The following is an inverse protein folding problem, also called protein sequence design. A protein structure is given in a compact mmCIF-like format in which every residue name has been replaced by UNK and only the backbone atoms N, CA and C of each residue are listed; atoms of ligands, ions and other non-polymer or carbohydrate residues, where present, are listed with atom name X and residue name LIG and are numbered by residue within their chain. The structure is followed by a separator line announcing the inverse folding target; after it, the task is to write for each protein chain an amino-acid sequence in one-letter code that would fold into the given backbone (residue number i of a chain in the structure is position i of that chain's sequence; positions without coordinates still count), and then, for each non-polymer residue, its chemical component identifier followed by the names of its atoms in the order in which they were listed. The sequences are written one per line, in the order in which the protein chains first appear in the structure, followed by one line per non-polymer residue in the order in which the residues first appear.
data_IF_109856115870
#
_entry.id   IF_109856115870
#
_cell.length_a   1.000
_cell.length_b   1.000
_cell.length_c   1.000
_cell.angle_alpha   90.00
_cell.angle_beta   90.00
_cell.angle_gamma   90.00
#
_symmetry.space_group_name_H-M   'P 1'
#
loop_
_entity.id
_entity.type
_entity.pdbx_description
1 polymer ?
#
# COMPACT_ATOMS: atom_id res chain seq x y z
N UNK A 1 6.20 21.51 17.85
CA UNK A 1 4.85 20.32 17.70
C UNK A 1 4.93 20.33 15.95
N UNK A 2 4.47 18.96 15.70
CA UNK A 2 3.79 18.92 14.54
C UNK A 2 2.37 18.40 13.84
N UNK A 3 1.69 18.97 12.97
CA UNK A 3 0.49 18.25 12.92
C UNK A 3 0.15 17.96 11.89
N UNK A 4 -0.43 16.65 11.92
CA UNK A 4 -0.74 15.46 10.71
C UNK A 4 -2.31 15.60 10.04
N UNK A 5 -2.24 15.89 9.42
CA UNK A 5 -3.88 16.39 8.38
C UNK A 5 -3.91 15.16 7.61
N UNK A 6 -5.06 14.59 8.00
CA UNK A 6 -5.39 13.38 7.42
C UNK A 6 -6.99 13.37 6.92
N UNK A 7 -6.93 12.41 5.67
CA UNK A 7 -8.05 11.88 5.61
C UNK A 7 -8.71 10.51 5.88
N UNK A 8 -7.27 9.61 6.04
CA UNK A 8 -7.23 8.32 6.19
C UNK A 8 -6.68 7.76 7.08
N UNK A 9 -7.65 7.64 8.89
CA UNK A 9 -6.71 7.19 9.90
C UNK A 9 -7.67 6.08 10.50
N UNK A 10 -6.87 5.45 11.17
CA UNK A 10 -7.56 3.78 12.19
C UNK A 10 -8.96 5.01 12.74
N UNK A 11 -9.70 4.10 13.48
CA UNK A 11 -9.56 2.72 13.02
C UNK A 11 -9.70 2.00 11.38
N UNK A 12 -10.15 2.95 10.51
CA UNK A 12 -10.53 2.33 9.22
C UNK A 12 -9.62 2.13 9.17
N UNK A 13 -9.77 0.74 8.17
CA UNK A 13 -8.43 -0.46 7.67
C UNK A 13 -8.21 0.07 6.19
N UNK A 14 -7.01 -0.07 5.64
CA UNK A 14 -6.20 0.16 4.67
C UNK A 14 -4.80 0.76 4.25
N UNK A 15 -4.13 0.32 3.52
CA UNK A 15 -3.14 0.44 3.37
C UNK A 15 -2.63 2.32 3.61
N UNK A 16 -3.19 3.37 3.51
CA UNK A 16 -3.34 4.71 3.81
C UNK A 16 -3.30 4.76 5.00
N UNK A 17 -4.29 4.59 5.80
CA UNK A 17 -4.55 4.63 6.78
C UNK A 17 -3.40 3.98 7.75
N UNK A 18 -2.75 2.76 7.81
CA UNK A 18 -1.72 2.27 8.23
C UNK A 18 -0.21 2.99 7.98
N UNK A 19 -0.39 3.51 6.68
CA UNK A 19 0.38 4.47 6.06
C UNK A 19 0.52 5.62 7.49
N UNK A 20 -0.38 6.61 7.72
CA UNK A 20 -0.82 7.44 8.65
C UNK A 20 -0.68 7.23 10.20
N UNK A 21 -0.88 6.22 10.44
CA UNK A 21 -1.03 5.48 11.74
C UNK A 21 0.60 5.31 11.88
N UNK A 22 1.34 4.69 11.29
CA UNK A 22 2.89 4.14 11.70
C UNK A 22 3.68 5.71 11.33
N UNK A 23 3.19 6.12 10.93
CA UNK A 23 3.86 7.85 10.74
C UNK A 23 4.04 8.88 12.01
N UNK A 24 2.84 8.84 12.03
CA UNK A 24 2.33 9.55 13.62
C UNK A 24 3.02 8.81 14.55
N UNK A 25 2.27 7.45 14.55
CA UNK A 25 3.08 6.40 15.61
C UNK A 25 4.56 6.79 15.97
N UNK A 26 5.46 6.39 14.89
CA UNK A 26 7.00 6.70 15.08
C UNK A 26 7.01 7.92 15.39
N UNK A 27 6.64 9.13 14.76
CA UNK A 27 7.15 10.48 14.97
C UNK A 27 6.74 10.74 16.61
N UNK A 28 5.59 10.14 16.92
CA UNK A 28 5.26 10.40 17.91
C UNK A 28 6.28 10.08 19.62
N UNK A 29 7.25 9.45 18.84
CA UNK A 29 8.36 8.71 19.62
C UNK A 29 9.45 9.80 20.10
N UNK A 30 9.40 11.37 19.02
CA UNK A 30 10.72 11.80 18.70
C UNK A 30 9.59 13.34 19.00
N UNK A 31 8.74 13.41 18.30
CA UNK A 31 8.36 14.95 18.44
C UNK A 31 6.81 15.06 19.30
N UNK A 32 6.55 16.11 19.38
CA UNK A 32 4.97 16.48 20.15
C UNK A 32 4.17 16.27 19.03
N UNK A 33 2.99 15.57 18.56
CA UNK A 33 2.27 15.43 17.22
C UNK A 33 0.38 15.60 17.37
N UNK A 34 -0.03 16.33 16.95
CA UNK A 34 -1.53 16.09 16.90
C UNK A 34 -2.26 15.89 15.80
N UNK A 35 -2.92 15.00 15.48
CA UNK A 35 -3.88 14.35 14.27
C UNK A 35 -4.92 14.93 13.86
N UNK A 36 -5.38 15.61 12.95
CA UNK A 36 -6.39 16.21 12.57
C UNK A 36 -6.94 15.17 11.22
N UNK A 37 -8.16 14.15 11.87
CA UNK A 37 -8.43 13.11 10.95
C UNK A 37 -9.55 12.61 10.94
N UNK A 38 -10.25 12.55 9.63
CA UNK A 38 -12.05 12.43 9.35
C UNK A 38 -12.49 11.95 10.65
N UNK A 39 -13.74 11.81 11.32
CA UNK A 39 -14.41 11.32 12.14
C UNK A 39 -15.00 9.81 11.28
N UNK A 40 -14.40 8.79 12.58
CA UNK A 40 -15.19 7.35 12.63
C UNK A 40 -15.98 6.59 13.56
N UNK A 41 -17.40 6.40 13.08
CA UNK A 41 -18.14 6.01 14.18
C UNK A 41 -17.66 5.24 15.58
N UNK A 42 -16.17 4.18 15.27
CA UNK A 42 -15.68 3.57 16.63
C UNK A 42 -14.27 4.09 17.01
N UNK A 43 -14.01 5.46 16.57
CA UNK A 43 -12.74 5.82 17.17
C UNK A 43 -12.53 5.83 18.32
N UNK A 44 -13.31 5.91 19.03
CA UNK A 44 -12.93 6.60 20.59
C UNK A 44 -12.12 5.60 21.23
N UNK A 45 -12.17 4.07 21.36
CA UNK A 45 -11.03 2.89 21.95
C UNK A 45 -9.76 2.81 21.20
N UNK A 46 -9.90 3.50 19.66
CA UNK A 46 -8.74 3.59 18.87
C UNK A 46 -7.83 4.76 19.51
N UNK A 47 -8.14 5.44 19.78
CA UNK A 47 -8.26 7.13 20.45
C UNK A 47 -7.88 7.32 21.73
N UNK A 48 -8.11 6.35 22.57
CA UNK A 48 -7.83 6.40 24.03
C UNK A 48 -6.46 5.16 23.90
N UNK A 49 -5.78 4.86 23.02
CA UNK A 49 -4.94 4.03 22.95
C UNK A 49 -4.24 4.27 22.61
N UNK A 50 -3.81 5.80 21.73
CA UNK A 50 -2.64 6.26 21.65
C UNK A 50 -1.90 7.02 22.23
N UNK A 51 -0.72 7.16 22.19
CA UNK A 51 0.19 8.40 22.95
C UNK A 51 0.47 10.22 22.46
N UNK A 52 -0.54 10.32 21.42
CA UNK A 52 -0.84 11.73 20.99
C UNK A 52 -2.00 12.21 20.73
N UNK A 53 -2.46 13.44 20.63
CA UNK A 53 -3.90 14.17 20.99
C UNK A 53 -4.36 13.61 19.01
N UNK A 54 -5.49 12.96 18.99
CA UNK A 54 -6.32 12.82 17.57
C UNK A 54 -7.52 14.12 18.03
N UNK A 55 -7.88 14.99 17.04
CA UNK A 55 -9.00 15.77 16.69
C UNK A 55 -9.73 15.01 15.39
N UNK A 56 -10.88 14.32 15.63
CA UNK A 56 -11.84 14.00 14.54
C UNK A 56 -12.89 15.10 14.04
N UNK A 57 -12.76 14.99 12.76
CA UNK A 57 -13.41 15.94 12.27
C UNK A 57 -14.76 15.20 11.86
N UNK A 58 -16.54 15.91 12.44
CA UNK A 58 -17.15 15.40 11.49
C UNK A 58 -18.24 16.03 10.38
N UNK A 59 -19.61 15.29 10.14
CA UNK A 59 -20.36 16.06 9.26
C UNK A 59 -20.05 15.75 8.21
N UNK A 60 -21.06 16.49 6.73
CA UNK A 60 -20.92 15.98 5.83
C UNK A 60 -19.88 16.16 4.77
N UNK A 61 -19.76 14.45 4.44
CA UNK A 61 -17.99 14.74 3.70
C UNK A 61 -17.37 15.35 2.84
N UNK A 62 -17.84 16.27 1.96
CA UNK A 62 -17.78 16.89 1.53
C UNK A 62 -17.27 18.65 1.80
N UNK A 63 -17.88 18.43 3.04
CA UNK A 63 -17.44 19.99 3.79
C UNK A 63 -16.29 19.92 4.97
N UNK A 64 -15.49 18.37 5.16
CA UNK A 64 -14.78 17.99 6.28
C UNK A 64 -13.58 18.54 5.95
N UNK A 65 -13.11 18.74 4.59
CA UNK A 65 -11.60 19.46 4.57
C UNK A 65 -11.55 20.91 4.82
N UNK A 66 -12.69 21.24 4.73
CA UNK A 66 -12.98 22.63 5.29
C UNK A 66 -12.94 23.32 6.62
N UNK A 67 -13.82 22.56 7.06
CA UNK A 67 -14.11 22.27 8.87
C UNK A 67 -12.18 21.91 9.66
N UNK A 68 -11.92 21.14 8.63
CA UNK A 68 -10.28 20.57 9.11
C UNK A 68 -9.44 21.60 9.32
N UNK A 69 -9.68 22.33 7.47
CA UNK A 69 -8.30 23.58 7.48
C UNK A 69 -9.03 24.89 8.57
N UNK A 70 -10.13 24.90 8.76
CA UNK A 70 -10.79 25.76 10.17
C UNK A 70 -10.21 25.84 11.10
N UNK A 71 -10.47 24.33 11.82
CA UNK A 71 -9.79 24.06 12.98
C UNK A 71 -8.14 24.51 12.93
N UNK A 72 -7.70 23.75 12.15
CA UNK A 72 -6.12 23.70 12.11
C UNK A 72 -5.51 25.45 11.98
N UNK A 73 -6.16 26.15 11.17
CA UNK A 73 -5.70 27.51 11.20
C UNK A 73 -5.90 28.32 12.56
N UNK A 74 -7.10 27.94 13.27
CA UNK A 74 -7.59 28.52 14.85
C UNK A 74 -6.38 27.78 15.19
N UNK A 75 -6.33 26.90 15.57
CA UNK A 75 -4.97 26.20 16.26
C UNK A 75 -4.06 26.53 16.00
N UNK A 76 -3.32 26.60 14.84
CA UNK A 76 -2.11 27.25 14.43
C UNK A 76 -1.97 28.91 15.59
N UNK A 77 -2.72 29.56 15.39
CA UNK A 77 -2.85 30.86 15.53
C UNK A 77 -2.23 31.19 17.82
N UNK A 78 -2.74 29.83 18.60
CA UNK A 78 -3.09 29.65 19.99
C UNK A 78 -1.72 28.34 20.24
N UNK A 79 -0.59 28.26 19.07
CA UNK A 79 0.30 26.75 19.28
C UNK A 79 1.34 27.51 18.43
N UNK A 80 2.51 26.83 19.25
CA UNK A 80 3.61 27.30 18.54
C UNK A 80 3.53 25.79 17.69
N UNK A 81 3.49 25.81 16.48
CA UNK A 81 3.71 24.86 15.18
C UNK A 81 5.32 24.43 14.52
N UNK A 82 5.84 23.77 14.21
CA UNK A 82 6.77 23.59 13.55
C UNK A 82 6.85 23.25 11.93
N UNK A 83 5.86 22.61 11.88
CA UNK A 83 5.34 22.10 10.58
C UNK A 83 4.32 21.17 10.42
N UNK A 84 3.68 21.10 9.52
CA UNK A 84 2.31 20.40 9.12
C UNK A 84 2.69 19.18 7.85
N UNK A 85 2.10 17.74 8.30
CA UNK A 85 2.34 17.07 7.63
C UNK A 85 0.78 16.39 6.64
N UNK A 86 0.44 16.24 5.60
CA UNK A 86 -0.65 16.35 4.88
C UNK A 86 -0.43 14.95 3.98
N UNK A 87 -1.33 13.83 4.51
CA UNK A 87 -1.94 12.91 3.46
C UNK A 87 -2.06 13.00 1.96
N UNK A 88 -2.54 13.92 1.34
CA UNK A 88 -2.93 14.66 0.27
C UNK A 88 -3.07 16.10 0.10
N UNK A 89 -2.43 16.44 -1.31
CA UNK A 89 -2.93 17.89 -1.74
C UNK A 89 -4.14 18.73 -1.20
N UNK A 90 -4.91 18.38 -1.41
CA UNK A 90 -6.36 18.87 -1.13
C UNK A 90 -6.65 18.66 0.32
N UNK A 91 -5.61 18.17 1.49
CA UNK A 91 -5.86 18.48 2.94
C UNK A 91 -5.05 19.67 3.10
N UNK A 92 -3.76 20.20 2.13
CA UNK A 92 -3.33 21.67 2.51
C UNK A 92 -4.29 22.86 1.74
N UNK A 93 -4.93 22.69 0.87
CA UNK A 93 -5.71 23.55 -0.06
C UNK A 93 -6.35 24.66 0.56
N UNK A 94 -6.65 24.46 1.75
CA UNK A 94 -7.48 25.76 2.07
C UNK A 94 -6.82 26.63 3.53
N UNK A 95 -5.58 25.82 3.57
CA UNK A 95 -4.80 26.26 5.06
C UNK A 95 -4.10 27.10 4.25
N UNK A 96 -3.99 28.28 5.65
CA UNK A 96 -3.75 29.73 5.24
C UNK A 96 -2.82 29.98 6.19
N UNK A 97 -1.58 29.74 6.36
CA UNK A 97 -0.36 29.61 6.88
C UNK A 97 0.99 29.45 6.48
N UNK A 98 2.14 30.30 6.69
CA UNK A 98 3.30 29.99 6.44
C UNK A 98 4.53 28.97 6.97
N UNK A 99 3.13 28.24 7.79
CA UNK A 99 4.30 26.99 8.47
C UNK A 99 5.17 26.09 7.40
N UNK A 100 6.11 25.36 7.94
CA UNK A 100 6.37 24.37 7.00
C UNK A 100 5.43 23.59 6.45
N UNK A 101 5.27 22.67 5.35
CA UNK A 101 4.32 21.90 4.51
C UNK A 101 4.69 20.83 4.15
N UNK A 102 4.70 19.29 4.23
CA UNK A 102 5.14 18.27 3.56
C UNK A 102 4.06 18.03 3.15
N UNK A 103 4.05 17.39 1.82
CA UNK A 103 2.25 16.75 1.22
C UNK A 103 3.25 15.01 1.04
N UNK A 104 2.28 14.58 1.29
CA UNK A 104 2.76 12.99 0.72
C UNK A 104 1.40 12.60 -0.45
N UNK A 105 2.41 12.35 -1.45
CA UNK A 105 1.70 11.87 -2.87
C UNK A 105 1.67 10.50 -2.99
N UNK A 106 1.08 9.66 -3.65
CA UNK A 106 0.53 8.35 -3.79
C UNK A 106 0.50 7.66 -5.04
N UNK A 107 0.09 8.73 -5.84
CA UNK A 107 0.00 8.24 -7.72
C UNK A 107 -1.10 8.39 -7.85
N UNK A 108 -2.69 7.92 -6.77
CA UNK A 108 -3.89 7.90 -8.07
C UNK A 108 -4.40 9.29 -8.10
N UNK A 109 -4.03 10.11 -6.95
CA UNK A 109 -4.92 11.37 -6.98
C UNK A 109 -3.76 12.43 -7.80
N UNK A 110 -2.56 12.54 -7.95
CA UNK A 110 -1.85 12.79 -9.14
C UNK A 110 -1.84 12.48 -10.16
N UNK A 111 -2.42 11.34 -10.92
CA UNK A 111 -2.63 10.48 -12.14
C UNK A 111 -3.78 11.66 -12.70
N UNK A 112 -3.57 12.47 -13.49
CA UNK A 112 -4.32 13.26 -14.06
C UNK A 112 -4.09 13.70 -15.62
N UNK A 113 -4.66 14.56 -16.86
CA UNK A 113 -4.19 15.04 -17.47
C UNK A 113 -3.19 16.45 -17.28
N UNK A 114 -2.21 16.63 -17.55
CA UNK A 114 -1.62 17.98 -17.85
C UNK A 114 -2.69 19.41 -18.31
N UNK A 115 -1.94 20.04 -17.69
CA UNK A 115 -3.06 21.40 -18.57
C UNK A 115 -4.52 21.74 -18.09
N UNK A 116 -5.61 20.46 -17.17
CA UNK A 116 -6.28 20.73 -17.06
C UNK A 116 -6.24 21.69 -15.75
N UNK A 117 -7.66 21.90 -15.25
CA UNK A 117 -8.57 22.50 -14.23
C UNK A 117 -7.87 21.80 -12.84
N UNK A 118 -8.03 20.56 -13.11
CA UNK A 118 -7.65 19.72 -11.78
C UNK A 118 -5.96 20.52 -11.89
N UNK A 119 -5.35 20.00 -12.89
CA UNK A 119 -3.76 20.25 -12.44
C UNK A 119 -3.31 21.48 -12.63
N UNK A 120 -3.62 22.58 -12.54
CA UNK A 120 -3.85 23.69 -12.37
C UNK A 120 -3.76 23.98 -10.58
N UNK A 121 -4.88 23.50 -10.59
CA UNK A 121 -5.41 23.78 -8.60
C UNK A 121 -4.32 22.86 -8.15
N UNK A 122 -3.84 21.38 -8.34
CA UNK A 122 -3.04 20.68 -7.99
C UNK A 122 -1.68 21.18 -7.55
N UNK A 123 -0.89 21.80 -8.65
CA UNK A 123 0.51 22.65 -9.31
C UNK A 123 0.51 23.76 -7.92
N UNK A 124 -0.75 24.49 -8.10
CA UNK A 124 -1.34 25.67 -7.21
C UNK A 124 -0.69 25.38 -5.38
N UNK A 125 -1.04 24.28 -5.26
CA UNK A 125 -1.16 23.69 -3.92
C UNK A 125 0.20 23.59 -3.53
N UNK A 126 0.75 22.51 -4.19
CA UNK A 126 2.08 21.83 -4.46
C UNK A 126 3.12 23.23 -4.53
N UNK A 127 2.97 24.39 -5.04
CA UNK A 127 3.81 25.09 -5.40
C UNK A 127 4.41 25.63 -3.71
N UNK A 128 3.12 25.72 -2.78
CA UNK A 128 3.11 26.36 -1.60
C UNK A 128 3.63 25.26 -0.42
N UNK A 129 4.01 23.94 -0.85
CA UNK A 129 4.62 22.79 0.02
C UNK A 129 6.31 22.78 -0.15
N UNK A 130 6.75 23.19 0.97
CA UNK A 130 8.58 22.88 0.98
C UNK A 130 8.72 21.70 0.64
N UNK A 131 8.30 20.53 0.69
CA UNK A 131 9.10 19.25 0.68
C UNK A 131 7.38 18.35 0.43
N UNK A 132 7.68 17.70 -1.07
CA UNK A 132 6.66 16.81 -1.40
C UNK A 132 7.21 15.27 -1.16
N UNK A 133 6.58 14.32 -0.45
CA UNK A 133 6.91 12.98 -0.55
C UNK A 133 6.04 12.34 -1.48
N UNK A 134 7.07 11.58 -1.92
CA UNK A 134 5.92 10.46 -3.11
C UNK A 134 6.64 9.17 -2.29
N UNK A 135 5.92 8.30 -2.62
CA UNK A 135 5.66 6.64 -1.65
C UNK A 135 6.76 6.17 -2.90
N UNK A 136 6.67 6.22 -4.02
CA UNK A 136 7.88 5.58 -4.98
C UNK A 136 8.41 6.61 -6.26
N UNK A 137 9.63 5.76 -6.38
CA UNK A 137 9.77 6.88 -8.26
C UNK A 137 9.17 6.83 -9.01
N UNK A 138 7.91 5.81 -9.60
CA UNK A 138 7.11 6.07 -10.32
C UNK A 138 6.23 7.50 -10.00
N UNK A 139 5.64 7.26 -8.91
CA UNK A 139 4.77 8.49 -8.38
C UNK A 139 5.40 9.32 -8.47
N UNK A 140 6.91 9.56 -8.24
CA UNK A 140 7.65 11.03 -8.36
C UNK A 140 8.06 11.29 -9.96
N UNK A 141 8.46 10.51 -10.67
CA UNK A 141 8.12 10.55 -12.08
C UNK A 141 6.88 11.20 -12.55
N UNK A 142 5.53 10.43 -12.34
CA UNK A 142 4.46 11.38 -12.33
C UNK A 142 4.26 12.90 -11.88
N UNK A 143 4.81 13.03 -10.97
CA UNK A 143 4.23 14.12 -10.72
C UNK A 143 5.28 15.11 -11.20
N UNK A 144 6.44 15.32 -11.61
CA UNK A 144 7.68 15.81 -12.35
C UNK A 144 6.49 15.71 -13.36
N UNK A 145 6.00 14.51 -14.26
CA UNK A 145 5.03 15.04 -15.78
C UNK A 145 4.63 16.35 -15.71
N UNK A 146 3.30 16.04 -14.51
CA UNK A 146 2.33 16.85 -14.70
C UNK A 146 2.84 18.20 -14.21
N UNK A 147 4.47 18.75 -13.94
CA UNK A 147 4.55 19.85 -13.89
C UNK A 147 5.37 20.67 -12.89
N UNK A 148 5.27 19.45 -11.49
CA UNK A 148 5.72 19.70 -9.69
C UNK A 148 7.18 19.70 -9.91
N UNK A 149 7.26 20.93 -9.35
CA UNK A 149 9.10 21.18 -9.49
C UNK A 149 10.12 19.88 -8.98
N UNK A 150 11.04 19.15 -9.52
CA UNK A 150 11.75 18.00 -9.37
C UNK A 150 12.47 18.46 -7.69
N UNK A 151 12.75 19.39 -7.65
CA UNK A 151 13.71 19.66 -6.41
C UNK A 151 13.35 19.50 -5.55
N UNK A 152 11.12 19.93 -5.36
CA UNK A 152 11.00 19.80 -3.89
C UNK A 152 10.22 18.16 -4.05
N UNK A 153 11.08 17.25 -4.55
CA UNK A 153 10.00 15.89 -4.44
C UNK A 153 11.41 15.35 -4.05
N UNK A 154 11.04 14.38 -3.24
CA UNK A 154 11.87 13.30 -2.23
C UNK A 154 11.01 12.13 -2.21
N UNK A 155 11.39 10.94 -2.50
CA UNK A 155 10.72 9.49 -2.52
C UNK A 155 11.49 8.82 -1.37
N UNK A 156 10.18 8.73 -0.22
CA UNK A 156 10.24 8.08 0.72
C UNK A 156 9.52 7.05 0.64
N UNK A 157 9.60 5.83 0.80
CA UNK A 157 8.94 4.38 0.44
C UNK A 157 8.12 4.20 1.78
N UNK A 158 6.61 3.63 1.75
CA UNK A 158 5.90 3.36 3.16
C UNK A 158 6.87 2.59 3.80
N UNK A 159 6.49 3.16 5.32
CA UNK A 159 6.92 1.85 6.19
C UNK A 159 6.27 0.82 6.71
N UNK A 160 6.68 -0.63 6.93
CA UNK A 160 6.54 -1.07 8.03
C UNK A 160 6.26 -1.87 9.15
N UNK A 161 5.33 -2.23 9.87
CA UNK A 161 5.94 -2.82 11.16
C UNK A 161 6.41 -4.28 11.15
N UNK A 162 7.57 -4.73 11.76
CA UNK A 162 7.86 -6.09 11.74
C UNK A 162 6.96 -7.19 12.42
N UNK A 163 6.83 -7.98 11.36
CA UNK A 163 5.55 -9.00 11.79
C UNK A 163 5.60 -9.57 13.34
N UNK A 164 4.65 -9.81 13.44
CA UNK A 164 4.65 -10.37 14.77
C UNK A 164 5.21 -12.26 15.03
N UNK A 165 5.37 -13.28 15.61
CA UNK A 165 5.46 -14.03 15.63
C UNK A 165 4.08 -15.38 15.61
N UNK A 166 4.07 -15.79 14.94
CA UNK A 166 2.81 -16.57 14.45
C UNK A 166 2.91 -17.42 15.54
N UNK A 167 1.25 -17.88 16.32
CA UNK A 167 0.95 -19.14 16.31
C UNK A 167 1.28 -19.95 15.57
N UNK A 168 1.77 -21.21 16.44
CA UNK A 168 2.13 -22.32 15.92
C UNK A 168 1.03 -23.46 15.68
N UNK A 169 -0.21 -23.07 16.74
CA UNK A 169 -1.20 -23.72 15.92
C UNK A 169 -2.06 -23.32 14.50
N UNK A 170 -2.15 -21.88 14.33
CA UNK A 170 -2.56 -21.46 13.40
C UNK A 170 -2.02 -21.73 12.20
N UNK A 171 -0.44 -22.08 12.39
CA UNK A 171 0.53 -22.00 11.01
C UNK A 171 0.10 -23.67 10.74
N UNK A 172 0.16 -24.56 11.86
CA UNK A 172 -0.16 -26.15 11.43
C UNK A 172 -1.70 -26.43 11.21
N UNK A 173 -3.08 -25.36 11.09
CA UNK A 173 -4.09 -25.54 10.69
C UNK A 173 -4.08 -24.89 9.16
N UNK A 174 -3.54 -23.91 8.89
CA UNK A 174 -3.11 -23.94 7.47
C UNK A 174 -2.21 -25.03 6.47
N UNK A 175 -1.03 -25.35 7.44
CA UNK A 175 0.10 -26.60 6.54
C UNK A 175 -0.90 -27.71 6.46
N UNK A 176 -1.61 -27.76 7.58
CA UNK A 176 -3.17 -28.77 7.42
C UNK A 176 -4.11 -28.71 6.11
N UNK A 177 -4.13 -27.29 5.84
CA UNK A 177 -5.35 -26.80 4.76
C UNK A 177 -5.32 -27.01 3.50
N UNK A 178 -3.19 -26.86 3.43
CA UNK A 178 -2.36 -26.41 2.10
C UNK A 178 -1.93 -28.22 2.20
N UNK A 179 -2.10 -28.26 2.96
CA UNK A 179 -1.33 -30.39 2.55
C UNK A 179 -1.47 -30.30 0.92
N UNK A 180 -0.55 -31.03 0.61
CA UNK A 180 -0.30 -31.87 -1.38
C UNK A 180 -0.51 -30.53 -1.85
N UNK A 181 -0.82 -29.16 -1.56
CA UNK A 181 -1.22 -27.96 -2.61
C UNK A 181 0.21 -27.64 -2.71
N UNK A 182 1.08 -27.96 -4.46
CA UNK A 182 2.24 -27.20 -4.55
C UNK A 182 2.18 -26.70 -6.31
N UNK A 183 2.62 -25.63 -6.71
CA UNK A 183 2.90 -24.59 -5.90
C UNK A 183 1.83 -23.48 -5.29
N UNK A 184 1.81 -22.99 -4.21
CA UNK A 184 1.21 -21.76 -3.33
C UNK A 184 1.25 -20.77 -3.65
N UNK A 185 0.57 -20.27 -4.58
CA UNK A 185 0.33 -18.59 -5.02
C UNK A 185 -0.47 -17.92 -3.86
N UNK A 186 -0.29 -16.69 -3.90
CA UNK A 186 -0.79 -15.94 -2.78
C UNK A 186 -1.09 -14.67 -2.97
N UNK A 187 -2.53 -13.70 -3.42
CA UNK A 187 -2.78 -12.30 -3.29
C UNK A 187 -3.64 -11.86 -2.11
N UNK A 188 -3.04 -10.99 -1.20
CA UNK A 188 -3.94 -10.45 -0.28
C UNK A 188 -4.10 -8.70 -0.67
N UNK A 189 -5.16 -8.64 -0.79
CA UNK A 189 -5.49 -6.88 -1.56
C UNK A 189 -7.25 -6.90 -1.58
N UNK A 190 -7.74 -5.72 -2.03
CA UNK A 190 -8.84 -5.63 -2.30
C UNK A 190 -9.31 -6.31 -3.89
N UNK A 191 -10.32 -6.44 -4.11
CA UNK A 191 -10.53 -7.40 -5.69
C UNK A 191 -11.11 -6.23 -6.61
N UNK A 192 -10.01 -5.09 -6.75
CA UNK A 192 -10.06 -4.51 -7.95
C UNK A 192 -9.49 -4.78 -9.08
N UNK A 193 -9.81 -4.29 -10.25
CA UNK A 193 -8.99 -4.55 -11.80
C UNK A 193 -7.91 -4.43 -11.59
N UNK A 194 -7.51 -3.04 -10.93
CA UNK A 194 -6.04 -2.95 -10.78
C UNK A 194 -5.20 -3.77 -10.42
N UNK A 195 -5.51 -4.53 -9.49
CA UNK A 195 -4.98 -5.96 -8.35
C UNK A 195 -4.93 -7.04 -9.39
N UNK A 196 -5.26 -7.36 -10.61
CA UNK A 196 -5.51 -8.49 -11.85
C UNK A 196 -5.45 -9.95 -11.41
N UNK A 197 -6.12 -10.15 -10.44
CA UNK A 197 -6.70 -11.27 -10.31
C UNK A 197 -7.04 -12.18 -11.28
N UNK A 198 -7.41 -11.16 -12.13
CA UNK A 198 -8.10 -12.18 -13.07
C UNK A 198 -6.49 -12.70 -14.40
N UNK A 199 -6.04 -11.53 -14.86
CA UNK A 199 -4.90 -12.58 -15.47
C UNK A 199 -3.90 -13.73 -14.63
N UNK A 200 -3.93 -13.64 -13.24
CA UNK A 200 -3.38 -14.50 -12.50
C UNK A 200 -4.13 -16.23 -12.05
N UNK A 201 -5.43 -15.96 -12.13
CA UNK A 201 -6.49 -16.97 -12.86
C UNK A 201 -6.32 -17.58 -14.34
N UNK A 202 -6.05 -16.69 -15.10
CA UNK A 202 -6.10 -17.45 -16.74
C UNK A 202 -4.99 -17.86 -16.78
N UNK A 203 -3.73 -17.57 -16.06
CA UNK A 203 -2.31 -18.23 -15.84
C UNK A 203 -2.23 -19.29 -15.62
N UNK A 204 -3.41 -19.83 -14.19
CA UNK A 204 -3.28 -21.04 -13.36
C UNK A 204 -3.79 -21.92 -14.78
N UNK A 205 -5.06 -22.01 -16.02
CA UNK A 205 -5.00 -22.58 -16.56
C UNK A 205 -4.09 -23.76 -17.66
N UNK A 206 -3.13 -22.74 -17.77
CA UNK A 206 -1.71 -23.29 -18.37
C UNK A 206 -1.15 -24.09 -17.36
N UNK A 207 -0.79 -23.57 -16.26
CA UNK A 207 0.48 -23.37 -14.62
C UNK A 207 -0.47 -24.93 -14.64
N UNK A 208 -1.74 -25.41 -14.12
CA UNK A 208 -2.27 -26.66 -13.81
C UNK A 208 -1.84 -27.71 -14.77
N UNK A 209 -1.51 -27.99 -15.80
CA UNK A 209 -0.68 -28.64 -16.76
C UNK A 209 0.43 -29.43 -16.28
N UNK A 210 1.43 -28.20 -15.80
CA UNK A 210 2.29 -28.53 -15.23
C UNK A 210 2.55 -28.74 -13.82
N UNK A 211 1.87 -28.21 -12.97
CA UNK A 211 1.34 -28.13 -11.94
C UNK A 211 -0.10 -28.42 -11.33
N UNK A 212 -0.54 -30.32 -11.16
CA UNK A 212 -1.68 -30.25 -10.96
C UNK A 212 -2.03 -29.50 -9.35
N UNK A 213 -1.78 -29.87 -8.67
CA UNK A 213 -1.70 -29.30 -7.32
C UNK A 213 -1.41 -27.75 -7.36
N UNK A 214 -1.25 -27.31 -8.16
CA UNK A 214 -1.53 -25.52 -7.74
C UNK A 214 -2.31 -25.11 -7.13
N UNK A 215 -2.62 -24.06 -6.23
CA UNK A 215 -3.37 -23.46 -5.58
C UNK A 215 -3.06 -21.84 -5.43
N UNK A 216 -4.08 -21.12 -5.86
CA UNK A 216 -4.18 -19.71 -6.02
C UNK A 216 -5.00 -19.30 -4.31
N UNK A 217 -4.51 -18.38 -3.75
CA UNK A 217 -5.17 -18.16 -2.74
C UNK A 217 -5.65 -16.90 -2.52
N UNK A 218 -6.53 -16.36 -2.65
CA UNK A 218 -6.79 -14.80 -2.98
C UNK A 218 -7.41 -14.47 -1.59
N UNK A 219 -6.74 -13.48 -0.81
CA UNK A 219 -7.45 -12.70 0.32
C UNK A 219 -7.73 -11.51 0.06
N UNK A 220 -8.85 -10.81 0.59
CA UNK A 220 -9.57 -10.00 0.44
C UNK A 220 -11.08 -9.96 0.12
N UNK A 221 -11.50 -8.74 -0.47
CA UNK A 221 -12.98 -8.42 -1.05
C UNK A 221 -13.14 -7.22 -1.77
N UNK A 222 -13.89 -6.96 -2.98
CA UNK A 222 -13.93 -6.07 -3.44
C UNK A 222 -15.40 -5.95 -4.44
N UNK A 223 -14.95 -4.76 -5.54
CA UNK A 223 -16.14 -4.87 -6.52
C UNK A 223 -15.87 -5.75 -7.30
N UNK A 224 -15.14 -6.75 -7.92
CA UNK A 224 -14.58 -7.65 -8.94
C UNK A 224 -15.26 -9.35 -8.21
N UNK A 225 -15.26 -9.39 -7.02
CA UNK A 225 -15.23 -10.59 -6.23
C UNK A 225 -15.95 -11.39 -7.04
N UNK A 226 -17.34 -11.25 -7.81
CA UNK A 226 -18.49 -12.14 -8.17
C UNK A 226 -17.54 -12.09 -9.39
N UNK A 227 -17.27 -11.15 -10.50
CA UNK A 227 -16.46 -11.37 -11.76
C UNK A 227 -15.08 -12.24 -11.68
N UNK A 228 -14.41 -12.17 -10.77
CA UNK A 228 -13.67 -13.54 -10.44
C UNK A 228 -13.96 -14.55 -10.35
N UNK A 229 -14.83 -14.98 -9.50
CA UNK A 229 -15.80 -16.18 -9.03
C UNK A 229 -16.43 -16.47 -10.50
N UNK A 230 -16.91 -16.17 -11.22
CA UNK A 230 -17.42 -16.38 -12.53
C UNK A 230 -16.26 -17.17 -13.21
N UNK A 231 -15.30 -16.62 -13.55
CA UNK A 231 -14.22 -16.36 -14.17
C UNK A 231 -13.37 -18.00 -13.78
N UNK A 232 -13.75 -18.15 -12.57
CA UNK A 232 -12.59 -19.48 -11.92
C UNK A 232 -13.85 -20.77 -12.48
N UNK A 233 -15.00 -20.44 -12.05
CA UNK A 233 -16.62 -21.17 -12.87
C UNK A 233 -16.06 -21.82 -14.10
N UNK A 234 -16.12 -20.66 -14.85
CA UNK A 234 -16.06 -20.87 -16.27
C UNK A 234 -14.79 -21.28 -16.94
N UNK A 235 -13.64 -21.43 -16.48
CA UNK A 235 -12.35 -22.48 -16.36
C UNK A 235 -11.94 -23.56 -15.69
N UNK A 236 -13.17 -23.79 -15.20
CA UNK A 236 -13.39 -25.26 -14.26
C UNK A 236 -12.02 -25.18 -13.60
N UNK A 237 -11.83 -24.00 -12.45
CA UNK A 237 -10.70 -23.94 -11.22
C UNK A 237 -10.93 -23.89 -9.85
N UNK A 238 -12.40 -24.59 -9.66
CA UNK A 238 -12.14 -24.19 -8.51
C UNK A 238 -11.70 -24.99 -7.40
N UNK A 239 -11.01 -26.00 -7.51
CA UNK A 239 -9.85 -27.09 -6.96
C UNK A 239 -8.67 -25.78 -6.32
N UNK A 240 -8.18 -25.26 -7.75
CA UNK A 240 -7.33 -24.49 -7.43
C UNK A 240 -6.98 -23.36 -7.17
N UNK A 241 -8.53 -22.84 -6.87
CA UNK A 241 -8.57 -21.37 -6.25
C UNK A 241 -9.03 -21.07 -4.63
N UNK A 242 -8.23 -20.59 -3.72
CA UNK A 242 -9.59 -20.57 -2.95
C UNK A 242 -9.70 -18.80 -2.10
N UNK A 243 -11.27 -18.19 -1.94
CA UNK A 243 -11.08 -17.37 -1.43
C UNK A 243 -11.04 -17.00 0.00
N UNK A 244 -10.43 -16.10 0.70
CA UNK A 244 -10.55 -15.76 2.35
C UNK A 244 -11.21 -14.21 2.19
N UNK A 245 -12.24 -14.45 2.64
CA UNK A 245 -12.85 -12.79 3.56
C UNK A 245 -12.99 -12.48 4.78
N UNK A 246 -12.41 -11.40 5.13
CA UNK A 246 -13.06 -10.96 6.84
C UNK A 246 -12.34 -12.25 7.83
N UNK A 247 -10.93 -12.50 6.89
CA UNK A 247 -10.50 -13.41 8.61
C UNK A 247 -9.66 -12.80 9.23
N UNK A 248 -8.80 -13.59 10.54
CA UNK A 248 -7.76 -12.41 11.44
C UNK A 248 -7.00 -12.06 10.75
N UNK A 249 -6.09 -10.69 10.80
CA UNK A 249 -4.38 -11.13 10.83
C UNK A 249 -3.69 -11.80 10.57
N UNK A 250 -4.00 -12.91 11.72
CA UNK A 250 -2.95 -13.99 12.31
C UNK A 250 -3.38 -14.87 11.12
N UNK A 251 -4.42 -15.06 10.48
CA UNK A 251 -4.63 -16.07 9.62
C UNK A 251 -4.25 -15.64 8.26
N UNK A 252 -4.64 -14.78 8.07
CA UNK A 252 -3.86 -13.80 6.59
C UNK A 252 -2.53 -13.81 6.73
N UNK A 253 -1.74 -13.71 8.33
CA UNK A 253 -0.22 -13.74 7.66
C UNK A 253 0.27 -15.01 7.59
N UNK A 254 -0.61 -16.07 8.59
CA UNK A 254 -0.01 -17.71 8.34
C UNK A 254 -0.49 -18.16 6.79
N UNK A 255 -1.45 -17.85 6.14
CA UNK A 255 -1.28 -17.81 4.62
C UNK A 255 -0.13 -17.25 4.00
N UNK A 256 0.23 -16.26 4.40
CA UNK A 256 1.19 -15.44 3.62
C UNK A 256 2.59 -16.18 3.69
N UNK A 257 2.79 -16.71 5.25
CA UNK A 257 4.08 -17.41 5.66
C UNK A 257 4.06 -18.69 4.90
N UNK A 258 2.65 -19.39 4.75
CA UNK A 258 2.76 -21.01 4.17
C UNK A 258 2.83 -21.62 2.51
N UNK A 259 2.75 -19.70 2.04
CA UNK A 259 2.87 -19.77 0.52
C UNK A 259 4.20 -19.44 -0.35
N UNK A 260 4.17 -20.52 -1.00
CA UNK A 260 5.51 -20.10 -2.38
C UNK A 260 5.70 -18.50 -2.95
N UNK A 261 4.85 -18.11 -3.41
CA UNK A 261 4.73 -16.81 -4.36
C UNK A 261 3.26 -15.94 -3.95
N UNK A 262 4.21 -14.77 -3.31
CA UNK A 262 2.91 -13.87 -3.64
C UNK A 262 2.52 -13.09 -5.18
N UNK A 263 1.71 -13.41 -5.84
CA UNK A 263 1.55 -12.77 -7.26
C UNK A 263 0.39 -11.54 -7.34
N UNK A 264 0.89 -10.22 -7.73
CA UNK A 264 0.02 -9.49 -7.56
C UNK A 264 0.62 -8.55 -8.77
N UNK A 265 0.27 -8.80 -10.41
CA UNK A 265 0.98 -8.66 -11.69
C UNK A 265 -0.29 -7.41 -11.69
N UNK A 266 -0.31 -6.18 -10.66
CA UNK A 266 -0.80 -4.91 -10.77
C UNK A 266 -0.76 -3.98 -12.24
N UNK A 267 -2.01 -3.30 -12.71
CA UNK A 267 -2.36 -3.39 -14.23
C UNK A 267 -2.80 -1.59 -13.56
N UNK A 268 -2.49 -0.72 -14.50
CA UNK A 268 -3.19 0.68 -14.85
C UNK A 268 -5.00 0.36 -14.89
N UNK A 269 -5.49 1.34 -14.02
CA UNK A 269 -7.05 0.79 -14.32
C UNK A 269 -7.63 1.99 -14.29
N UNK A 270 -8.33 3.01 -15.67
CA UNK A 270 -8.38 4.26 -15.55
C UNK A 270 -6.98 5.30 -14.92
N UNK A 271 -7.71 5.85 -13.53
CA UNK A 271 -6.83 7.04 -13.22
C UNK A 271 -5.86 5.72 -11.86
N UNK A 272 -6.27 4.81 -11.69
CA UNK A 272 -6.20 4.01 -10.28
C UNK A 272 -4.82 3.28 -11.13
N UNK A 273 -3.62 3.54 -10.19
CA UNK A 273 -2.04 2.69 -10.44
C UNK A 273 -1.90 2.47 -8.88
N UNK A 274 -0.73 1.39 -9.12
CA UNK A 274 -0.48 0.89 -7.32
C UNK A 274 0.63 1.96 -7.30
N UNK A 275 0.61 2.38 -6.09
CA UNK A 275 1.19 3.42 -6.01
C UNK A 275 3.21 3.03 -5.03
N UNK A 276 2.99 2.12 -4.57
CA UNK A 276 4.12 1.21 -4.03
C UNK A 276 3.87 -0.19 -4.20
N UNK A 277 2.84 -0.39 -3.46
CA UNK A 277 2.34 -1.87 -2.88
C UNK A 277 2.95 -2.75 -2.01
N UNK A 278 2.49 -1.91 -1.07
CA UNK A 278 2.51 -2.12 0.66
C UNK A 278 2.86 -3.89 0.92
N UNK A 279 1.67 -4.51 -0.24
CA UNK A 279 1.94 -5.98 0.39
C UNK A 279 2.80 -6.86 -0.01
N UNK A 280 3.57 -6.33 -1.34
CA UNK A 280 4.93 -6.96 -1.57
C UNK A 280 5.47 -6.79 -0.66
N UNK A 281 6.20 -5.99 0.29
CA UNK A 281 6.59 -5.89 1.64
C UNK A 281 6.42 -6.63 2.73
N UNK A 282 5.36 -6.64 3.16
CA UNK A 282 4.61 -7.06 3.91
C UNK A 282 4.65 -9.37 3.53
N UNK A 283 4.57 -9.29 2.50
CA UNK A 283 4.98 -10.56 1.66
C UNK A 283 6.33 -11.00 2.07
N UNK A 284 7.21 -10.16 1.92
CA UNK A 284 9.13 -10.29 1.75
C UNK A 284 9.60 -10.64 3.26
N UNK A 285 8.78 -10.20 4.18
CA UNK A 285 9.04 -10.17 5.80
C UNK A 285 8.88 -11.89 5.90
N UNK A 286 8.03 -12.59 5.39
CA UNK A 286 7.80 -14.25 5.34
C UNK A 286 8.72 -14.88 4.45
N UNK A 287 9.55 -14.23 3.91
CA UNK A 287 10.70 -14.28 3.11
C UNK A 287 10.10 -15.16 1.52
N UNK A 288 8.61 -14.57 1.24
CA UNK A 288 8.13 -14.76 -0.34
C UNK A 288 9.01 -13.25 -1.20
N UNK A 289 8.87 -14.32 -2.59
CA UNK A 289 9.15 -13.27 -3.24
C UNK A 289 7.98 -12.94 -4.20
N UNK A 290 7.98 -11.84 -4.52
CA UNK A 290 6.87 -11.05 -5.23
C UNK A 290 6.74 -11.45 -7.09
N UNK A 291 5.50 -11.17 -7.41
CA UNK A 291 5.47 -11.23 -8.77
C UNK A 291 4.56 -9.60 -8.89
N UNK A 292 5.06 -8.83 -9.26
CA UNK A 292 4.91 -6.99 -9.51
C UNK A 292 4.74 -6.94 -10.91
N UNK A 293 3.29 -6.18 -11.57
CA UNK A 293 3.11 -5.65 -12.53
C UNK A 293 4.07 -3.97 -12.65
N UNK A 294 4.74 -3.62 -14.26
CA UNK A 294 5.39 -3.09 -14.42
C UNK A 294 4.63 -1.78 -14.41
N UNK A 295 3.90 -1.31 -14.22
CA UNK A 295 3.21 -0.28 -14.54
C UNK A 295 2.60 0.07 -13.10
N UNK A 296 3.57 1.01 -12.26
CA UNK A 296 3.45 1.64 -11.11
C UNK A 296 4.84 1.86 -10.19
N UNK A 297 4.48 1.53 -8.87
CA UNK A 297 5.38 1.84 -7.95
C UNK A 297 6.19 0.20 -7.74
N UNK A 298 5.37 -0.88 -7.83
CA UNK A 298 6.08 -2.13 -7.63
C UNK A 298 7.34 -2.14 -7.99
N UNK A 299 8.48 -1.68 -8.77
CA UNK A 299 10.01 -1.48 -8.88
C UNK A 299 10.45 -1.22 -7.80
N UNK A 300 9.68 -0.58 -7.24
CA UNK A 300 10.19 0.41 -5.57
C UNK A 300 10.42 -1.29 -4.77
N UNK A 301 9.29 -1.46 -4.19
CA UNK A 301 9.37 -2.69 -3.58
C UNK A 301 9.90 -4.26 -3.79
N UNK A 302 10.13 -4.38 -5.14
CA UNK A 302 10.14 -5.59 -5.71
C UNK A 302 11.48 -5.34 -6.67
N UNK A 303 13.21 -5.55 -6.52
CA UNK A 303 13.81 -6.03 -6.79
C UNK A 303 14.65 -6.85 -8.08
N UNK A 304 13.93 -6.19 -9.21
CA UNK A 304 13.73 -7.54 -10.53
C UNK A 304 14.68 -7.93 -10.89
N UNK A 305 14.29 -9.97 -10.62
CA UNK A 305 15.66 -10.92 -10.64
C UNK A 305 16.26 -10.84 -9.60
N UNK A 306 16.32 -10.37 -8.48
CA UNK A 306 16.76 -10.46 -6.85
C UNK A 306 15.86 -10.86 -6.38
N UNK A 307 14.76 -10.07 -5.77
CA UNK A 307 13.81 -9.92 -4.54
C UNK A 307 12.04 -10.71 -5.30
N UNK A 308 12.64 -10.94 -6.63
CA UNK A 308 10.96 -11.43 -7.49
C UNK A 308 11.33 -11.09 -8.88
N UNK A 309 9.92 -11.13 -9.43
CA UNK A 309 9.93 -10.63 -10.62
C UNK A 309 8.85 -9.39 -10.80
N UNK A 310 8.89 -8.79 -11.95
CA UNK A 310 8.35 -7.70 -12.72
C UNK A 310 8.09 -7.95 -14.22
N UNK A 311 6.74 -7.93 -14.65
CA UNK A 311 6.16 -8.24 -15.87
C UNK A 311 5.42 -7.22 -16.29
N UNK A 312 4.56 -7.28 -17.40
CA UNK A 312 3.45 -6.85 -17.90
C UNK A 312 2.35 -7.35 -17.71
N UNK A 313 1.51 -6.87 -16.49
CA UNK A 313 0.12 -6.99 -16.09
C UNK A 313 -0.62 -7.27 -17.21
N UNK A 314 -0.66 -6.52 -18.10
CA UNK A 314 -1.64 -6.61 -19.10
C UNK A 314 -1.44 -7.91 -20.30
N UNK A 315 -0.25 -8.73 -20.49
CA UNK A 315 0.03 -9.55 -20.94
C UNK A 315 0.18 -10.88 -20.06
N UNK A 316 -0.99 -11.85 -21.05
CA UNK A 316 -1.02 -13.11 -20.06
C UNK A 316 0.27 -13.94 -20.46
N UNK A 317 1.19 -14.19 -21.16
CA UNK A 317 2.04 -14.76 -21.32
C UNK A 317 3.31 -14.34 -20.43
N UNK A 318 3.26 -12.90 -20.21
CA UNK A 318 4.53 -12.50 -19.29
C UNK A 318 4.00 -12.91 -18.02
N UNK A 319 2.30 -12.42 -17.58
CA UNK A 319 2.24 -13.31 -16.01
C UNK A 319 2.05 -14.46 -16.05
N UNK A 320 2.15 -15.68 -16.83
CA UNK A 320 2.24 -16.77 -16.79
C UNK A 320 3.90 -17.45 -16.77
N UNK A 321 4.64 -17.16 -18.38
CA UNK A 321 6.25 -17.20 -18.09
C UNK A 321 6.95 -16.63 -16.39
N UNK A 322 6.67 -15.39 -15.95
CA UNK A 322 6.91 -14.96 -15.05
C UNK A 322 6.91 -15.99 -13.59
N UNK A 323 5.55 -16.59 -13.50
CA UNK A 323 5.03 -17.27 -12.46
C UNK A 323 5.83 -18.79 -12.75
N UNK A 324 5.93 -19.11 -13.73
CA UNK A 324 6.47 -20.58 -13.98
C UNK A 324 8.16 -20.24 -14.13
N UNK A 325 9.05 -19.53 -14.33
CA UNK A 325 10.21 -19.07 -14.32
C UNK A 325 11.09 -19.20 -12.74
N UNK A 326 10.26 -18.20 -12.25
CA UNK A 326 10.09 -18.27 -10.33
C UNK A 326 10.19 -20.23 -9.64
N UNK A 327 9.05 -20.91 -10.25
CA UNK A 327 9.08 -21.96 -10.20
C UNK A 327 10.27 -22.87 -10.63
N UNK A 328 11.30 -22.91 -11.56
CA UNK A 328 12.04 -23.31 -12.51
C UNK A 328 13.10 -23.57 -11.69
N UNK A 329 13.56 -24.71 -11.53
CA UNK A 329 15.02 -24.37 -10.43
C UNK A 329 14.68 -24.17 -9.13
N UNK A 330 13.45 -23.95 -8.69
CA UNK A 330 13.31 -23.14 -7.15
C UNK A 330 13.67 -22.12 -7.10
N UNK A 331 13.55 -21.24 -8.27
CA UNK A 331 14.01 -19.63 -8.14
C UNK A 331 13.47 -18.82 -6.74
N UNK A 332 12.05 -19.45 -6.88
CA UNK A 332 11.62 -18.38 -5.65
C UNK A 332 11.79 -18.65 -4.35
N UNK A 333 12.93 -19.76 -3.91
CA UNK A 333 13.38 -19.46 -2.39
C UNK A 333 14.00 -18.97 -2.53
N UNK A 334 15.69 -18.54 -3.68
CA UNK A 334 16.41 -17.81 -3.51
C UNK A 334 15.77 -16.25 -3.50
N UNK A 335 14.48 -15.82 -4.32
CA UNK A 335 14.19 -14.58 -4.20
C UNK A 335 13.57 -14.44 -2.88
N UNK A 336 13.11 -15.61 -2.65
CA UNK A 336 12.55 -15.16 -1.28
C UNK A 336 13.23 -15.19 0.04
N UNK A 337 14.53 -15.89 -0.21
CA UNK A 337 15.42 -15.42 1.08
C UNK A 337 16.12 -13.98 0.63
N UNK A 338 16.20 -13.63 -0.31
CA UNK A 338 17.15 -12.01 -0.38
C UNK A 338 15.81 -11.23 -0.47
N UNK A 339 14.95 -11.25 -0.65
CA UNK A 339 13.25 -10.37 -0.19
C UNK A 339 13.34 -10.34 1.61
N UNK A 340 13.66 -11.49 2.17
CA UNK A 340 13.54 -11.15 3.49
C UNK A 340 14.86 -10.68 4.11
N UNK A 341 15.73 -10.89 3.43
CA UNK A 341 17.59 -10.58 3.76
C UNK A 341 17.26 -8.67 3.38
N UNK A 342 16.63 -8.19 2.30
CA UNK A 342 16.31 -6.74 1.97
C UNK A 342 15.28 -5.95 2.48
N UNK A 343 14.28 -6.55 3.52
CA UNK A 343 13.03 -5.84 3.84
C UNK A 343 13.04 -4.68 4.71
N UNK A 344 14.03 -5.31 5.59
CA UNK A 344 15.16 -4.29 6.85
C UNK A 344 14.61 -2.67 6.25
N UNK A 345 15.41 -2.24 5.08
CA UNK A 345 15.18 -1.16 4.49
C UNK A 345 13.88 -0.36 4.21
N UNK A 346 12.68 -1.01 4.63
CA UNK A 346 11.07 -0.58 4.77
C UNK A 346 10.52 -0.91 5.62
N UNK A 347 11.28 -1.10 7.50
CA UNK A 347 10.58 -1.12 8.63
C UNK A 347 10.58 0.57 8.89
N UNK A 348 9.50 0.61 9.61
CA UNK A 348 9.56 2.16 10.17
C UNK A 348 10.68 2.34 10.84
N UNK A 349 11.72 1.84 11.98
CA UNK A 349 12.43 2.24 12.26
C UNK A 349 14.33 2.53 11.56
N UNK A 350 13.56 2.19 10.22
CA UNK A 350 14.85 3.12 8.88
C UNK A 350 14.11 4.21 8.20
N UNK A 351 12.37 3.79 8.00
CA UNK A 351 12.05 5.02 7.25
C UNK A 351 11.75 6.21 8.08
N UNK A 352 11.48 6.22 9.34
CA UNK A 352 11.20 7.73 10.05
C UNK A 352 12.88 8.52 9.85
N UNK A 353 14.06 7.78 9.80
CA UNK A 353 15.26 8.58 9.54
C UNK A 353 14.88 9.93 8.65
N UNK A 354 14.48 9.16 7.55
CA UNK A 354 14.43 10.36 6.58
C UNK A 354 13.28 10.95 6.70
N UNK A 355 12.40 11.16 7.26
CA UNK A 355 11.43 11.69 8.11
C UNK A 355 12.08 13.10 8.99
N UNK A 356 12.64 12.83 9.81
CA UNK A 356 12.87 13.04 10.63
C UNK A 356 14.42 14.08 9.91
N UNK A 357 15.30 13.80 8.76
CA UNK A 357 15.83 14.38 7.56
C UNK A 357 14.99 15.63 7.54
N UNK A 358 13.58 15.82 6.87
CA UNK A 358 13.40 16.36 6.22
C UNK A 358 12.07 17.51 7.11
N UNK A 359 12.47 17.10 8.80
CA UNK A 359 11.32 17.69 9.91
C UNK A 359 12.43 19.06 10.20
N UNK A 360 13.86 18.75 10.37
CA UNK A 360 15.15 19.62 10.71
C UNK A 360 14.71 20.80 9.24
#
# INVERSE_FOLDING_TARGET
MYLLFTRSFPPEIGGMQNLMWGLANELSKHYMIKVFADYHKNHKLFDEQVSFSIERVGGIKLLRKYRKAQLINEFIKENKIDGIIADHWKSLEHLKTNKKKICLIHGKEINHEKGTSLNKRVLEVLDNVETIVANSENTKNLAISLGVQQHKIIVINPGVDLVEELNKKTLDKVENLLKHKFPRLITVSRFDKRKNHEKVIMALRNLKQIYPSIIYICVGYGDEEENIKKLVAELSLQPQVMFFKDISNELKNALVAKSDIFVMPSVVHKKSIEGFGIAYVEAAQYGLPSLGGKDGGAADAIEHKKTGLICDGNELDEVYSSINLMLENKKYLEYGKNAKDNVSKFYWSNIIKRYKEILK
#
